data_IF_352491957517
#
_entry.id   IF_352491957517
#
_cell.length_a   1.000
_cell.length_b   1.000
_cell.length_c   1.000
_cell.angle_alpha   90.00
_cell.angle_beta   90.00
_cell.angle_gamma   90.00
#
_symmetry.space_group_name_H-M   'P 1'
#
loop_
_entity.id
_entity.type
_entity.pdbx_description
1 polymer ?
#
# COMPACT_ATOMS: atom_id res chain seq x y z
N UNK A 1 -77.02 -19.58 -22.86
CA UNK A 1 -76.51 -18.21 -23.94
C UNK A 1 -75.30 -18.18 -22.65
N UNK A 2 -74.20 -18.53 -22.81
CA UNK A 2 -72.70 -18.12 -21.81
C UNK A 2 -72.29 -16.50 -22.79
N UNK A 3 -72.36 -16.01 -22.23
CA UNK A 3 -70.64 -14.79 -21.99
C UNK A 3 -70.28 -14.54 -20.58
N UNK A 4 -69.15 -14.95 -19.92
CA UNK A 4 -68.68 -14.29 -18.85
C UNK A 4 -67.53 -13.14 -19.74
N UNK A 5 -67.34 -11.71 -18.91
CA UNK A 5 -66.78 -10.79 -19.47
C UNK A 5 -65.42 -11.27 -18.11
N UNK A 6 -64.67 -11.67 -18.27
CA UNK A 6 -63.28 -11.64 -17.61
C UNK A 6 -62.85 -10.37 -17.47
N UNK A 7 -62.39 -9.50 -16.97
CA UNK A 7 -61.46 -8.41 -16.82
C UNK A 7 -60.29 -8.50 -16.63
N UNK A 8 -59.40 -9.16 -17.01
CA UNK A 8 -57.68 -9.23 -16.91
C UNK A 8 -57.46 -7.92 -15.62
N UNK A 9 -57.80 -8.31 -14.61
CA UNK A 9 -56.32 -8.02 -13.59
C UNK A 9 -54.81 -8.19 -13.81
N UNK A 10 -54.37 -6.99 -14.69
CA UNK A 10 -53.08 -6.70 -14.93
C UNK A 10 -52.16 -7.05 -13.41
N UNK A 11 -51.72 -8.39 -12.94
CA UNK A 11 -51.18 -8.35 -12.22
C UNK A 11 -50.15 -7.59 -12.58
N UNK A 12 -49.73 -6.09 -11.73
CA UNK A 12 -48.09 -5.59 -12.27
C UNK A 12 -47.52 -6.28 -10.94
N UNK A 13 -46.87 -7.69 -11.29
CA UNK A 13 -45.47 -8.26 -10.50
C UNK A 13 -44.85 -7.32 -10.25
N UNK A 14 -45.05 -6.60 -9.45
CA UNK A 14 -44.05 -5.81 -8.18
C UNK A 14 -43.61 -7.41 -7.67
N UNK A 15 -41.95 -7.47 -8.37
CA UNK A 15 -41.42 -8.24 -7.68
C UNK A 15 -41.03 -8.03 -6.03
N UNK A 16 -41.62 -8.28 -5.31
CA UNK A 16 -41.36 -8.34 -3.96
C UNK A 16 -39.69 -8.48 -4.30
N UNK A 17 -38.85 -7.67 -4.18
CA UNK A 17 -37.37 -7.95 -3.77
C UNK A 17 -37.63 -8.79 -2.29
N UNK A 18 -37.63 -9.65 -1.99
CA UNK A 18 -37.93 -10.69 -1.02
C UNK A 18 -36.02 -10.21 -0.54
N UNK A 19 -35.68 -9.71 0.40
CA UNK A 19 -34.32 -9.36 0.91
C UNK A 19 -33.47 -11.09 0.31
N UNK A 20 -32.86 -10.61 -0.85
CA UNK A 20 -32.18 -11.79 -1.04
C UNK A 20 -30.85 -12.08 -0.07
N UNK A 21 -31.45 -13.07 0.31
CA UNK A 21 -30.45 -13.78 1.32
C UNK A 21 -29.44 -15.06 0.74
N UNK A 22 -28.17 -14.68 0.96
CA UNK A 22 -26.91 -15.69 0.20
C UNK A 22 -27.44 -16.90 1.13
N UNK A 23 -26.74 -17.72 0.68
CA UNK A 23 -27.25 -19.21 0.84
C UNK A 23 -25.67 -19.68 1.84
N UNK A 24 -26.04 -20.07 3.41
CA UNK A 24 -25.28 -20.18 4.31
C UNK A 24 -24.19 -21.13 4.08
N UNK A 25 -22.96 -20.60 3.71
CA UNK A 25 -21.69 -21.47 3.73
C UNK A 25 -21.06 -21.21 2.35
N UNK A 26 -21.74 -20.22 1.09
CA UNK A 26 -21.35 -20.05 0.00
C UNK A 26 -20.02 -19.46 0.16
N UNK A 27 -19.67 -18.55 0.95
CA UNK A 27 -18.32 -18.35 1.03
C UNK A 27 -17.20 -18.90 0.75
N UNK A 28 -17.53 -20.23 1.71
CA UNK A 28 -16.80 -21.09 2.32
C UNK A 28 -16.33 -21.97 1.23
N UNK A 29 -17.27 -22.17 0.12
CA UNK A 29 -17.22 -23.55 -0.90
C UNK A 29 -16.06 -23.41 -1.68
N UNK A 30 -15.59 -24.75 -1.63
CA UNK A 30 -14.65 -25.15 -2.87
C UNK A 30 -15.18 -24.63 -4.23
N UNK A 31 -16.26 -24.89 -4.70
CA UNK A 31 -16.80 -24.68 -5.89
C UNK A 31 -18.14 -24.24 -5.92
N UNK A 32 -19.03 -23.65 -6.66
CA UNK A 32 -20.28 -23.26 -6.41
C UNK A 32 -21.08 -23.54 -7.78
N UNK A 33 -22.34 -24.34 -7.08
CA UNK A 33 -23.30 -24.48 -7.92
C UNK A 33 -23.98 -23.48 -9.03
N UNK A 34 -24.71 -23.85 -10.11
CA UNK A 34 -25.12 -22.86 -11.14
C UNK A 34 -26.13 -22.21 -10.01
N UNK A 35 -26.84 -22.75 -9.16
CA UNK A 35 -28.28 -22.18 -8.77
C UNK A 35 -27.76 -21.07 -7.75
N UNK A 36 -26.33 -21.72 -6.72
CA UNK A 36 -25.59 -21.06 -5.90
C UNK A 36 -25.01 -19.39 -6.51
N UNK A 37 -24.77 -19.52 -7.91
CA UNK A 37 -23.88 -18.62 -8.45
C UNK A 37 -25.40 -17.71 -8.81
N UNK A 38 -26.01 -18.14 -9.24
CA UNK A 38 -27.68 -17.33 -9.63
C UNK A 38 -28.29 -16.46 -8.33
N UNK A 39 -28.17 -17.16 -7.09
CA UNK A 39 -28.69 -16.44 -6.03
C UNK A 39 -27.79 -15.67 -5.74
N UNK A 40 -26.69 -15.44 -5.77
CA UNK A 40 -25.13 -14.63 -5.46
C UNK A 40 -25.27 -13.54 -6.54
N UNK A 41 -25.69 -13.52 -7.54
CA UNK A 41 -26.03 -12.41 -8.75
C UNK A 41 -27.13 -11.75 -8.40
N UNK A 42 -28.12 -11.90 -7.86
CA UNK A 42 -29.45 -11.66 -7.85
C UNK A 42 -29.26 -10.97 -6.43
N UNK A 43 -28.67 -11.66 -5.36
CA UNK A 43 -28.20 -10.98 -4.06
C UNK A 43 -27.18 -9.61 -4.57
N UNK A 44 -26.16 -9.50 -5.41
CA UNK A 44 -25.24 -8.74 -5.55
C UNK A 44 -26.36 -7.37 -6.61
N UNK A 45 -26.95 -7.60 -7.52
CA UNK A 45 -27.51 -6.68 -8.18
C UNK A 45 -28.71 -5.89 -7.13
N UNK A 46 -29.27 -6.91 -6.10
CA UNK A 46 -30.11 -6.13 -5.35
C UNK A 46 -29.40 -5.06 -4.38
N UNK A 47 -28.10 -5.51 -4.67
CA UNK A 47 -27.35 -4.53 -3.09
C UNK A 47 -26.77 -2.93 -4.09
N UNK A 48 -26.05 -3.68 -5.00
CA UNK A 48 -25.59 -2.64 -5.87
C UNK A 48 -27.20 -1.95 -6.70
N UNK A 49 -27.83 -1.56 -6.82
CA UNK A 49 -28.96 -1.24 -7.61
C UNK A 49 -29.57 -0.47 -6.07
N UNK A 50 -29.58 -0.74 -4.75
CA UNK A 50 -30.06 0.00 -3.75
C UNK A 50 -29.06 0.67 -3.65
N UNK A 51 -27.68 0.42 -3.52
CA UNK A 51 -26.73 1.28 -3.20
C UNK A 51 -26.52 2.39 -4.18
N UNK A 52 -27.05 2.55 -5.72
CA UNK A 52 -27.33 3.59 -6.46
C UNK A 52 -28.57 4.39 -6.26
N UNK A 53 -29.96 4.02 -6.23
CA UNK A 53 -31.21 4.58 -6.03
C UNK A 53 -31.59 4.56 -4.96
N UNK A 54 -31.27 3.94 -3.76
CA UNK A 54 -31.07 4.04 -2.51
C UNK A 54 -32.07 5.84 -2.33
N UNK A 55 -32.95 6.01 -1.50
CA UNK A 55 -33.25 7.32 -1.14
C UNK A 55 -32.67 8.07 0.02
N UNK A 56 -31.57 7.17 0.91
CA UNK A 56 -30.91 7.83 1.66
C UNK A 56 -29.65 6.93 1.75
N UNK A 57 -28.74 7.98 2.43
CA UNK A 57 -27.44 7.62 2.27
C UNK A 57 -27.56 6.61 3.88
N UNK A 58 -28.08 6.71 4.49
CA UNK A 58 -27.95 5.10 5.16
C UNK A 58 -28.27 3.63 4.77
N UNK A 59 -29.58 3.88 3.71
CA UNK A 59 -29.99 2.69 3.08
C UNK A 59 -28.76 2.57 2.08
N UNK A 60 -28.27 3.32 1.49
CA UNK A 60 -27.29 2.97 0.37
C UNK A 60 -26.06 2.42 1.15
N UNK A 61 -25.57 3.26 2.52
CA UNK A 61 -24.40 3.07 3.12
C UNK A 61 -24.67 1.38 3.60
N UNK A 62 -25.94 0.87 3.88
CA UNK A 62 -25.90 -0.51 4.41
C UNK A 62 -25.98 -1.17 3.79
N UNK A 63 -26.64 -1.25 2.48
CA UNK A 63 -26.56 -1.74 0.98
C UNK A 63 -25.32 -2.52 0.97
N UNK A 64 -23.84 -1.15 0.84
CA UNK A 64 -22.46 -1.36 0.65
C UNK A 64 -21.64 -2.26 1.81
N UNK A 65 -22.44 -1.62 2.89
CA UNK A 65 -22.18 -2.89 4.14
C UNK A 65 -22.23 -4.64 3.93
N UNK A 66 -23.72 -4.69 3.33
CA UNK A 66 -24.21 -5.87 3.18
C UNK A 66 -23.04 -6.51 2.19
N UNK A 67 -22.90 -5.77 1.04
CA UNK A 67 -21.84 -6.48 0.26
C UNK A 67 -20.48 -6.78 0.44
N UNK A 68 -19.94 -5.63 1.48
CA UNK A 68 -18.95 -5.89 2.06
C UNK A 68 -18.77 -7.25 2.92
N UNK A 69 -19.69 -7.54 3.47
CA UNK A 69 -19.71 -8.11 4.56
C UNK A 69 -19.51 -9.83 3.89
N UNK A 70 -19.90 -10.44 2.93
CA UNK A 70 -19.35 -11.01 2.21
C UNK A 70 -17.69 -11.54 2.44
N UNK A 71 -17.12 -10.58 2.85
CA UNK A 71 -15.79 -11.09 2.83
C UNK A 71 -15.49 -11.14 4.35
N UNK A 72 -15.93 -11.00 5.15
CA UNK A 72 -15.87 -10.57 6.44
C UNK A 72 -15.40 -12.22 7.23
N UNK A 73 -15.44 -13.01 6.43
CA UNK A 73 -15.21 -14.52 6.66
C UNK A 73 -13.48 -14.44 7.13
N UNK A 74 -13.01 -15.45 7.82
CA UNK A 74 -11.46 -15.51 7.78
C UNK A 74 -11.36 -16.25 6.86
N UNK A 75 -11.87 -17.07 5.93
CA UNK A 75 -11.87 -18.75 5.10
C UNK A 75 -12.83 -18.25 3.80
N UNK A 76 -12.87 -17.19 3.29
CA UNK A 76 -13.65 -17.23 1.78
C UNK A 76 -13.31 -17.64 0.87
N UNK A 77 -13.45 -18.54 0.02
CA UNK A 77 -12.91 -18.89 -0.94
C UNK A 77 -12.50 -18.73 -2.08
N UNK A 78 -11.83 -19.06 -2.72
CA UNK A 78 -11.33 -18.58 -4.57
C UNK A 78 -12.08 -18.92 -5.10
N UNK A 79 -13.27 -19.33 -5.05
CA UNK A 79 -14.35 -19.59 -5.86
C UNK A 79 -15.51 -18.72 -5.38
N UNK A 80 -15.25 -18.29 -4.58
CA UNK A 80 -16.65 -17.17 -4.47
C UNK A 80 -15.95 -15.93 -4.43
N UNK A 81 -14.82 -15.49 -4.19
CA UNK A 81 -14.14 -14.83 -4.90
C UNK A 81 -14.30 -14.04 -6.34
N UNK A 82 -13.82 -15.19 -7.11
CA UNK A 82 -13.99 -15.43 -8.69
C UNK A 82 -15.47 -15.12 -8.94
N UNK A 83 -16.08 -15.69 -8.80
CA UNK A 83 -17.82 -15.63 -8.81
C UNK A 83 -18.30 -14.33 -8.52
N UNK A 84 -18.15 -13.37 -7.45
CA UNK A 84 -18.63 -12.33 -6.82
C UNK A 84 -17.87 -11.15 -7.89
N UNK A 85 -16.56 -11.42 -7.72
CA UNK A 85 -15.36 -10.61 -8.96
C UNK A 85 -16.39 -10.44 -10.10
N UNK A 86 -16.87 -11.43 -11.02
CA UNK A 86 -17.36 -11.57 -12.12
C UNK A 86 -18.53 -11.22 -12.23
N UNK A 87 -19.31 -11.11 -11.02
CA UNK A 87 -20.76 -10.26 -11.18
C UNK A 87 -20.82 -8.64 -10.99
N UNK A 88 -19.51 -8.70 -9.95
CA UNK A 88 -18.90 -7.08 -9.62
C UNK A 88 -18.50 -6.23 -10.86
N UNK A 89 -18.27 -6.93 -11.45
CA UNK A 89 -16.69 -6.06 -12.43
C UNK A 89 -17.18 -5.09 -13.30
N UNK A 90 -18.29 -4.84 -13.92
CA UNK A 90 -19.11 -4.00 -14.20
C UNK A 90 -19.50 -3.16 -13.60
N UNK A 91 -20.44 -3.64 -12.91
CA UNK A 91 -20.75 -2.48 -10.96
C UNK A 91 -19.79 -1.67 -10.65
N UNK A 92 -19.01 -1.81 -10.54
CA UNK A 92 -17.38 -1.54 -9.53
C UNK A 92 -17.07 -0.31 -11.00
N UNK A 93 -16.69 -1.05 -12.16
CA UNK A 93 -16.34 0.58 -13.02
C UNK A 93 -17.60 1.35 -12.97
N UNK A 94 -18.76 0.88 -13.36
CA UNK A 94 -19.88 2.26 -13.23
C UNK A 94 -19.76 2.97 -11.76
N UNK A 95 -19.80 2.52 -10.83
CA UNK A 95 -19.60 3.06 -9.55
C UNK A 95 -18.20 3.80 -9.33
N UNK A 96 -17.37 3.51 -9.74
CA UNK A 96 -16.07 4.00 -9.97
C UNK A 96 -15.52 6.18 -10.68
N UNK A 97 -17.08 5.59 -12.18
CA UNK A 97 -16.86 6.12 -13.12
C UNK A 97 -17.71 7.53 -12.70
N UNK A 98 -18.75 6.88 -11.34
CA UNK A 98 -19.84 7.97 -11.10
C UNK A 98 -19.09 8.89 -10.27
N UNK A 99 -19.20 10.63 -10.82
CA UNK A 99 -19.79 11.83 -10.25
C UNK A 99 -20.03 11.64 -9.01
N UNK A 100 -20.41 10.90 -8.38
CA UNK A 100 -20.74 10.82 -6.72
C UNK A 100 -19.56 10.02 -5.80
N UNK A 101 -18.92 10.89 -5.26
CA UNK A 101 -18.08 10.50 -4.28
C UNK A 101 -18.18 9.40 -3.35
N UNK A 102 -19.75 8.82 -3.09
CA UNK A 102 -19.77 8.05 -1.85
C UNK A 102 -19.83 6.62 -3.10
N UNK A 103 -20.52 6.84 -4.30
CA UNK A 103 -20.44 5.65 -4.97
C UNK A 103 -18.84 5.24 -5.33
N UNK A 104 -17.96 6.36 -5.82
CA UNK A 104 -16.90 6.11 -6.48
C UNK A 104 -15.52 5.78 -4.89
N UNK A 105 -16.07 5.63 -3.98
CA UNK A 105 -15.45 5.47 -2.53
C UNK A 105 -16.01 3.80 -2.60
N UNK A 106 -17.32 3.13 -3.17
CA UNK A 106 -17.60 2.34 -2.04
C UNK A 106 -17.59 1.14 -3.68
N UNK A 107 -17.15 1.44 -4.80
CA UNK A 107 -16.68 0.71 -6.35
C UNK A 107 -15.26 0.43 -5.50
N UNK A 108 -14.45 1.41 -5.24
CA UNK A 108 -13.18 1.10 -4.95
C UNK A 108 -12.88 -0.10 -3.29
N UNK A 109 -13.85 0.19 -2.75
CA UNK A 109 -14.08 -0.43 -1.39
C UNK A 109 -14.24 -1.84 -1.81
N UNK A 110 -15.48 -2.18 -3.10
CA UNK A 110 -15.80 -3.71 -3.05
C UNK A 110 -14.61 -3.90 -4.10
N UNK A 111 -13.91 -3.62 -4.87
CA UNK A 111 -12.64 -3.84 -5.72
C UNK A 111 -11.53 -4.52 -4.67
N UNK A 112 -11.42 -3.52 -3.83
CA UNK A 112 -10.15 -4.47 -3.07
C UNK A 112 -10.95 -5.26 -2.12
N UNK A 113 -11.89 -5.98 -1.76
CA UNK A 113 -12.63 -6.85 -1.08
C UNK A 113 -13.07 -7.75 -1.56
N UNK A 114 -13.19 -7.71 -3.43
CA UNK A 114 -13.03 -9.04 -4.27
C UNK A 114 -11.42 -9.59 -4.68
N UNK A 115 -10.80 -8.58 -4.52
CA UNK A 115 -9.40 -9.61 -4.57
C UNK A 115 -9.15 -9.98 -5.85
N UNK A 116 -10.04 -9.71 -7.03
CA UNK A 116 -9.63 -10.74 -7.92
C UNK A 116 -8.84 -9.57 -9.09
N UNK A 117 -7.86 -10.14 -10.23
CA UNK A 117 -7.92 -9.79 -11.66
C UNK A 117 -8.43 -8.56 -12.16
N UNK A 118 -9.50 -8.57 -12.33
CA UNK A 118 -10.13 -7.55 -12.71
C UNK A 118 -10.09 -6.52 -11.90
N UNK A 119 -10.21 -6.17 -10.51
CA UNK A 119 -10.12 -5.29 -9.45
C UNK A 119 -8.53 -4.81 -9.18
N UNK A 120 -7.65 -5.44 -9.58
CA UNK A 120 -6.19 -4.32 -9.87
C UNK A 120 -6.32 -4.07 -10.73
N UNK A 121 -6.90 -4.06 -11.83
CA UNK A 121 -7.21 -3.32 -13.28
C UNK A 121 -7.67 -1.93 -13.25
N UNK A 122 -8.96 -1.73 -12.06
CA UNK A 122 -9.06 -0.67 -11.81
C UNK A 122 -8.12 0.28 -10.90
N UNK A 123 -7.41 -0.56 -9.59
CA UNK A 123 -6.31 0.41 -9.21
C UNK A 123 -5.55 0.72 -10.09
N UNK A 124 -5.06 0.53 -10.98
CA UNK A 124 -4.40 0.67 -12.02
C UNK A 124 -4.09 1.82 -12.81
N UNK A 125 -5.55 2.06 -12.86
CA UNK A 125 -6.33 3.64 -13.41
C UNK A 125 -6.83 4.58 -12.24
N UNK A 126 -6.91 3.83 -11.28
CA UNK A 126 -6.95 4.93 -10.22
C UNK A 126 -6.04 5.23 -9.17
N UNK A 127 -4.42 4.75 -9.28
CA UNK A 127 -3.51 5.03 -8.68
C UNK A 127 -2.47 5.87 -9.83
N UNK A 128 -2.90 5.90 -10.90
CA UNK A 128 -1.86 6.84 -11.93
C UNK A 128 -3.17 8.03 -12.49
N UNK A 129 -4.35 8.61 -11.78
CA UNK A 129 -5.18 9.26 -12.14
C UNK A 129 -4.87 10.81 -11.57
N UNK A 130 -4.98 12.02 -12.23
CA UNK A 130 -4.33 13.03 -12.02
C UNK A 130 -5.48 13.81 -11.12
N UNK A 131 -6.36 13.24 -10.66
CA UNK A 131 -7.71 13.80 -9.39
C UNK A 131 -7.05 13.03 -8.31
N UNK A 132 -6.39 14.07 -7.45
CA UNK A 132 -5.99 13.51 -6.20
C UNK A 132 -6.70 13.05 -5.14
N UNK A 133 -8.05 12.78 -4.90
CA UNK A 133 -9.41 12.92 -4.16
C UNK A 133 -8.89 11.78 -4.80
N UNK A 134 -9.65 10.85 -5.99
CA UNK A 134 -9.70 9.67 -6.89
C UNK A 134 -8.54 8.43 -6.76
N UNK A 135 -7.34 9.23 -6.50
CA UNK A 135 -5.88 8.78 -6.54
C UNK A 135 -5.87 8.45 -4.73
N UNK A 136 -5.80 9.14 -3.80
CA UNK A 136 -5.97 9.16 -2.50
C UNK A 136 -6.97 7.80 -2.00
N UNK A 137 -8.23 7.97 -2.40
CA UNK A 137 -9.17 6.74 -2.34
C UNK A 137 -8.91 5.83 -2.93
N UNK A 138 -8.31 5.29 -3.77
CA UNK A 138 -7.88 4.01 -4.63
C UNK A 138 -6.44 4.05 -3.67
N UNK A 139 -5.59 4.28 -3.25
CA UNK A 139 -4.58 3.91 -3.29
C UNK A 139 -4.61 3.30 -1.52
N UNK A 140 -5.55 4.26 -0.38
CA UNK A 140 -6.49 3.69 0.30
C UNK A 140 -6.90 2.48 0.42
N UNK A 141 -7.60 2.01 -0.90
CA UNK A 141 -8.26 0.97 -0.40
C UNK A 141 -6.74 -0.27 -1.42
N UNK A 142 -5.94 -0.17 -2.67
CA UNK A 142 -4.74 -0.91 -2.59
C UNK A 142 -4.14 -1.69 -1.44
N UNK A 143 -3.86 -0.58 -0.56
CA UNK A 143 -3.59 -1.04 0.87
C UNK A 143 -4.17 -2.28 1.78
N UNK A 144 -5.72 -1.73 1.21
CA UNK A 144 -6.91 -3.03 1.60
C UNK A 144 -6.29 -4.33 0.88
N UNK A 145 -6.59 -4.01 -0.41
CA UNK A 145 -6.66 -5.15 -1.39
C UNK A 145 -5.27 -5.74 -1.03
N UNK A 146 -4.03 -5.22 -0.60
CA UNK A 146 -2.65 -6.19 -0.30
C UNK A 146 -2.84 -7.10 1.36
N UNK A 147 -3.87 -6.52 2.06
CA UNK A 147 -4.05 -7.06 3.53
C UNK A 147 -5.25 -8.10 3.06
N UNK A 148 -5.84 -7.87 2.34
CA UNK A 148 -6.99 -8.87 2.09
C UNK A 148 -6.18 -10.29 1.68
N UNK A 149 -4.84 -9.64 0.32
CA UNK A 149 -4.41 -11.05 -0.11
C UNK A 149 -3.17 -11.85 0.88
N UNK A 150 -3.07 -11.39 1.85
CA UNK A 150 -2.47 -12.50 3.03
C UNK A 150 -3.13 -12.77 3.97
N UNK A 151 -5.28 -12.87 3.98
CA UNK A 151 -5.55 -13.72 4.50
C UNK A 151 -6.32 -15.03 4.07
N UNK A 152 -6.02 -15.09 2.58
CA UNK A 152 -5.94 -16.18 2.23
C UNK A 152 -7.25 -16.17 0.96
N UNK A 153 -7.38 -17.25 -0.04
CA UNK A 153 -8.63 -17.20 -0.87
C UNK A 153 -8.19 -16.22 -2.06
N UNK A 154 -7.34 -15.66 -2.22
CA UNK A 154 -6.96 -14.44 -3.12
C UNK A 154 -7.28 -15.43 -4.78
N UNK A 155 -7.96 -14.75 -5.45
CA UNK A 155 -8.41 -14.94 -6.60
C UNK A 155 -7.40 -14.01 -8.26
N UNK A 156 -5.92 -13.85 -7.57
CA UNK A 156 -5.18 -13.18 -8.07
C UNK A 156 -3.77 -13.62 -7.87
N UNK A 157 -3.33 -13.54 -8.94
CA UNK A 157 -1.62 -14.20 -9.37
C UNK A 157 -0.59 -13.10 -8.74
N UNK A 158 0.68 -13.55 -8.61
CA UNK A 158 1.30 -12.74 -8.07
C UNK A 158 2.02 -11.61 -8.98
N UNK A 159 2.05 -11.88 -10.04
CA UNK A 159 2.67 -11.44 -11.18
C UNK A 159 1.56 -10.02 -11.09
N UNK A 160 0.23 -9.76 -10.95
CA UNK A 160 -0.84 -8.81 -11.09
C UNK A 160 -0.05 -7.77 -9.90
N UNK A 161 0.22 -8.43 -8.64
CA UNK A 161 0.16 -7.94 -7.34
C UNK A 161 1.81 -6.80 -7.67
N UNK A 162 2.71 -7.91 -8.27
CA UNK A 162 4.46 -7.14 -8.64
C UNK A 162 3.87 -5.74 -9.96
N UNK A 163 2.62 -6.38 -10.71
CA UNK A 163 2.90 -5.31 -12.02
C UNK A 163 1.95 -3.69 -11.08
N UNK A 164 1.26 -3.98 -9.80
CA UNK A 164 0.79 -3.16 -9.24
C UNK A 164 1.70 -2.61 -8.47
N UNK A 165 2.91 -3.07 -7.70
CA UNK A 165 3.80 -2.70 -7.30
C UNK A 165 4.56 -1.87 -7.86
N UNK A 166 5.24 -2.02 -9.32
CA UNK A 166 5.59 -1.79 -9.93
C UNK A 166 5.33 -0.06 -10.33
N UNK A 167 4.05 -0.03 -10.45
CA UNK A 167 3.13 1.08 -10.81
C UNK A 167 3.04 2.39 -9.95
N UNK A 168 3.01 1.80 -8.77
CA UNK A 168 3.20 2.38 -7.30
C UNK A 168 4.60 3.49 -7.03
N UNK A 169 5.45 1.93 -7.13
CA UNK A 169 7.03 2.51 -7.23
C UNK A 169 7.46 3.62 -7.73
N UNK A 170 7.18 3.39 -9.18
CA UNK A 170 7.42 4.67 -10.04
C UNK A 170 7.00 6.10 -9.98
N UNK A 171 5.46 5.80 -9.53
CA UNK A 171 4.73 6.95 -8.87
C UNK A 171 5.16 7.88 -8.05
N UNK A 172 5.57 6.98 -6.68
CA UNK A 172 6.15 7.49 -5.64
C UNK A 172 7.78 8.20 -5.60
N UNK A 173 8.48 7.83 -6.81
CA UNK A 173 9.60 8.78 -7.18
C UNK A 173 9.35 9.96 -7.40
N UNK A 174 7.82 9.97 -8.16
CA UNK A 174 7.76 11.12 -9.39
C UNK A 174 6.73 12.12 -8.36
N UNK A 175 6.25 11.70 -7.58
CA UNK A 175 5.11 12.17 -6.48
C UNK A 175 5.60 13.56 -6.12
N UNK A 176 4.61 15.08 -6.23
CA UNK A 176 4.88 16.06 -5.50
C UNK A 176 4.09 16.24 -4.03
N UNK A 177 3.41 15.53 -4.08
CA UNK A 177 2.59 15.63 -2.79
C UNK A 177 2.47 14.62 -1.74
N UNK A 178 3.24 15.50 -0.63
CA UNK A 178 3.63 14.28 0.19
C UNK A 178 2.62 13.00 1.13
N UNK A 179 1.36 14.02 0.72
CA UNK A 179 0.25 13.01 1.50
C UNK A 179 0.05 11.99 0.38
N UNK A 180 -0.21 11.80 -0.57
CA UNK A 180 -0.08 11.23 -1.83
C UNK A 180 1.03 9.61 -1.66
N UNK A 181 2.09 10.90 -1.33
CA UNK A 181 3.21 9.56 -1.39
C UNK A 181 3.29 9.00 0.26
N UNK A 182 2.68 9.12 0.78
CA UNK A 182 2.42 8.38 2.17
C UNK A 182 1.73 7.41 2.10
N UNK A 183 0.43 7.27 1.26
CA UNK A 183 -0.34 6.43 0.78
C UNK A 183 -0.02 5.87 0.08
N UNK A 184 0.88 5.69 -1.01
CA UNK A 184 1.85 4.93 -1.73
C UNK A 184 2.42 3.83 -0.90
N UNK A 185 3.68 4.74 -0.09
CA UNK A 185 4.43 3.90 0.73
C UNK A 185 3.72 2.64 1.93
N UNK A 186 2.58 3.56 2.55
CA UNK A 186 1.63 2.32 2.95
C UNK A 186 1.04 1.25 1.93
N UNK A 187 0.78 1.42 1.23
CA UNK A 187 -0.23 0.39 0.37
C UNK A 187 1.71 -0.58 0.07
N UNK A 188 2.52 0.04 -0.47
CA UNK A 188 3.84 -1.10 -0.79
C UNK A 188 4.30 -1.54 1.02
N UNK A 189 4.08 -0.95 1.89
CA UNK A 189 4.41 -1.92 2.73
C UNK A 189 2.84 -2.86 3.56
N UNK A 190 2.52 -2.80 2.87
CA UNK A 190 1.32 -3.70 2.98
C UNK A 190 1.35 -4.81 2.35
N UNK A 191 1.80 -4.31 0.90
CA UNK A 191 2.39 -5.53 -0.21
C UNK A 191 3.70 -6.48 0.41
N UNK A 192 4.51 -5.46 1.05
CA UNK A 192 5.84 -6.26 1.46
C UNK A 192 5.44 -6.60 3.20
N UNK A 193 4.68 -7.01 3.19
CA UNK A 193 4.70 -7.43 5.10
C UNK A 193 3.44 -9.08 4.76
N UNK A 194 3.11 -9.07 3.76
CA UNK A 194 2.31 -10.36 3.12
C UNK A 194 3.26 -11.47 3.18
N UNK A 195 2.84 -12.99 4.25
CA UNK A 195 3.60 -13.85 5.05
C UNK A 195 3.08 -15.31 3.75
N UNK A 196 2.29 -14.81 2.92
CA UNK A 196 1.90 -16.31 2.52
C UNK A 196 3.41 -16.20 1.19
N UNK A 197 4.52 -17.95 1.11
CA UNK A 197 5.13 -18.43 0.67
C UNK A 197 4.99 -18.18 -1.01
N UNK A 198 3.31 -18.44 -1.29
CA UNK A 198 3.45 -18.46 -3.14
C UNK A 198 3.13 -16.83 -3.28
N UNK A 199 2.75 -15.76 -2.37
CA UNK A 199 3.24 -14.20 -2.65
C UNK A 199 4.58 -13.81 -2.14
N UNK A 200 5.50 -14.40 -1.40
CA UNK A 200 7.02 -14.02 -1.55
C UNK A 200 7.24 -13.21 -2.69
N UNK A 201 7.24 -13.56 -3.98
CA UNK A 201 7.99 -12.78 -5.04
C UNK A 201 7.02 -11.41 -4.77
N UNK A 202 5.71 -11.13 -5.02
CA UNK A 202 5.08 -9.79 -4.98
C UNK A 202 5.80 -8.91 -3.66
N UNK A 203 5.58 -9.78 -2.13
CA UNK A 203 6.20 -9.04 -1.17
C UNK A 203 7.89 -8.50 -1.34
N UNK A 204 8.14 -9.18 -1.82
CA UNK A 204 9.78 -8.66 -2.26
C UNK A 204 9.82 -7.31 -3.12
N UNK A 205 9.20 -7.66 -3.97
CA UNK A 205 8.76 -6.12 -5.24
C UNK A 205 8.31 -5.72 -4.49
N UNK A 206 6.99 -5.52 -3.92
CA UNK A 206 6.54 -4.37 -2.82
C UNK A 206 7.86 -3.82 -2.31
N UNK A 207 8.69 -4.34 -1.16
CA UNK A 207 9.97 -3.86 -0.50
C UNK A 207 10.31 -3.40 -1.52
N UNK A 208 11.15 -3.86 -2.28
CA UNK A 208 12.17 -3.49 -3.38
C UNK A 208 11.62 -1.47 -4.34
N UNK A 209 10.12 -1.87 -4.68
CA UNK A 209 9.89 -0.75 -5.28
C UNK A 209 9.54 0.45 -3.79
N UNK A 210 9.36 -0.13 -2.74
CA UNK A 210 8.96 1.23 -1.96
C UNK A 210 10.66 1.72 -1.27
N UNK A 211 11.73 0.66 -1.87
CA UNK A 211 12.92 1.47 -1.54
C UNK A 211 13.41 2.04 -2.14
N UNK A 212 13.36 1.67 -3.77
CA UNK A 212 13.75 2.53 -4.52
C UNK A 212 13.25 3.58 -5.04
N UNK A 213 11.52 3.89 -5.26
CA UNK A 213 10.93 4.74 -5.10
C UNK A 213 10.85 5.73 -4.35
N UNK A 214 11.48 5.73 -2.56
CA UNK A 214 11.48 6.84 -1.78
C UNK A 214 13.28 6.94 -1.66
N UNK A 215 14.05 6.04 -2.12
CA UNK A 215 15.30 6.42 -2.82
C UNK A 215 15.39 7.91 -3.84
N UNK A 216 14.91 7.51 -4.83
CA UNK A 216 15.09 8.26 -5.82
C UNK A 216 14.16 9.66 -5.30
N UNK A 217 13.20 9.69 -4.71
CA UNK A 217 12.14 10.80 -4.07
C UNK A 217 13.19 11.80 -2.95
N UNK A 218 14.39 10.98 -2.30
CA UNK A 218 15.23 11.96 -1.31
C UNK A 218 15.97 12.48 -2.51
N UNK A 219 16.67 12.04 -3.24
CA UNK A 219 17.08 12.53 -4.18
C UNK A 219 16.75 14.06 -5.08
N UNK A 220 15.16 13.77 -5.22
CA UNK A 220 14.97 14.91 -5.85
C UNK A 220 14.40 16.40 -4.47
N UNK A 221 14.35 15.67 -3.67
CA UNK A 221 14.00 16.66 -2.83
C UNK A 221 15.01 17.67 -2.65
N UNK A 222 14.90 19.39 -2.58
CA UNK A 222 15.67 20.11 -2.78
C UNK A 222 16.35 19.96 -0.72
N UNK A 223 17.63 20.73 -0.80
CA UNK A 223 17.96 20.66 0.52
C UNK A 223 17.18 21.75 1.26
N UNK A 224 16.27 21.74 1.65
CA UNK A 224 15.39 22.96 2.73
C UNK A 224 15.33 22.49 3.85
N UNK A 225 15.33 23.14 4.33
CA UNK A 225 14.95 23.50 5.78
C UNK A 225 13.42 22.76 6.09
N UNK A 226 13.36 21.94 7.23
CA UNK A 226 12.64 21.31 7.28
C UNK A 226 11.82 22.07 8.66
N UNK A 227 10.66 22.28 8.91
CA UNK A 227 10.13 23.53 9.52
C UNK A 227 8.78 22.56 10.61
N UNK A 228 7.64 23.39 10.79
CA UNK A 228 6.46 22.67 11.64
C UNK A 228 5.29 22.81 10.68
N UNK A 229 5.17 22.81 9.50
CA UNK A 229 4.60 22.31 8.49
C UNK A 229 4.01 21.20 8.49
N UNK A 230 2.57 20.92 8.39
CA UNK A 230 2.19 19.75 8.18
C UNK A 230 2.90 19.18 6.91
N UNK A 231 3.08 19.83 6.00
CA UNK A 231 3.65 19.25 4.83
C UNK A 231 5.00 19.23 4.97
N UNK A 232 5.88 19.27 5.76
CA UNK A 232 7.08 18.83 6.16
C UNK A 232 7.15 17.93 6.89
N UNK A 233 6.17 17.70 7.64
CA UNK A 233 6.11 16.52 9.00
C UNK A 233 5.66 15.15 7.97
N UNK A 234 4.68 15.29 6.62
CA UNK A 234 4.42 14.27 6.46
C UNK A 234 5.52 13.49 5.24
N UNK A 235 6.64 14.75 4.81
CA UNK A 235 7.37 14.19 4.18
C UNK A 235 8.22 13.30 4.92
N UNK A 236 8.55 13.60 6.43
CA UNK A 236 9.16 12.62 7.42
C UNK A 236 8.47 11.72 7.59
N UNK A 237 7.53 11.45 7.54
CA UNK A 237 6.68 10.46 7.50
C UNK A 237 6.85 9.58 6.58
N UNK A 238 6.31 10.21 5.52
CA UNK A 238 7.03 9.08 4.28
C UNK A 238 8.45 8.16 4.59
N UNK A 239 9.39 8.93 5.09
CA UNK A 239 10.80 8.24 4.89
C UNK A 239 11.11 7.40 6.12
N UNK A 240 10.04 7.83 7.21
CA UNK A 240 10.20 7.02 8.55
C UNK A 240 9.46 5.89 8.13
N UNK A 241 8.53 5.40 8.08
CA UNK A 241 7.67 4.50 7.47
C UNK A 241 8.29 3.68 6.28
N UNK A 242 8.77 4.10 5.41
CA UNK A 242 9.66 3.13 4.13
C UNK A 242 10.66 2.86 5.40
N UNK A 243 11.36 3.34 6.44
CA UNK A 243 12.47 2.25 6.92
C UNK A 243 11.63 1.43 8.05
N UNK A 244 10.35 2.06 8.83
CA UNK A 244 9.74 0.78 9.42
C UNK A 244 9.19 -0.45 8.23
N UNK A 245 9.13 -0.22 7.61
CA UNK A 245 9.18 -1.43 6.21
C UNK A 245 9.90 -2.17 5.95
N UNK A 246 11.32 -1.71 5.46
CA UNK A 246 12.22 -2.14 5.71
C UNK A 246 12.82 -2.91 6.98
N UNK A 247 12.70 -2.36 7.78
CA UNK A 247 13.07 -3.21 9.83
C UNK A 247 11.94 -4.29 9.55
N UNK A 248 10.35 -4.62 9.54
CA UNK A 248 9.56 -5.48 9.67
C UNK A 248 9.89 -6.71 9.19
N UNK A 249 10.42 -5.90 7.30
CA UNK A 249 10.86 -6.74 6.89
C UNK A 249 12.31 -7.89 6.94
N UNK A 250 13.12 -7.47 7.38
CA UNK A 250 14.17 -7.97 7.83
C UNK A 250 14.10 -8.71 8.96
N UNK A 251 13.31 -8.46 10.07
CA UNK A 251 12.83 -9.11 11.18
C UNK A 251 12.06 -10.77 10.96
N UNK A 252 11.47 -10.49 9.81
CA UNK A 252 10.21 -11.73 9.23
C UNK A 252 11.04 -12.12 8.05
N UNK A 253 12.15 -11.91 7.95
CA UNK A 253 13.05 -12.36 6.85
C UNK A 253 13.17 -14.00 6.69
N UNK A 254 12.56 -14.82 6.10
CA UNK A 254 12.79 -16.00 5.96
C UNK A 254 13.94 -16.32 4.87
N UNK A 255 15.10 -16.74 5.54
CA UNK A 255 16.21 -17.17 5.00
C UNK A 255 17.39 -16.12 4.65
N UNK A 256 18.67 -16.35 3.87
CA UNK A 256 19.06 -15.10 3.70
C UNK A 256 19.11 -13.90 2.44
N UNK A 257 19.05 -12.66 2.58
CA UNK A 257 18.67 -11.81 1.63
C UNK A 257 19.08 -11.89 0.27
N UNK A 258 18.56 -11.92 -0.59
CA UNK A 258 18.99 -11.33 -1.77
C UNK A 258 19.55 -10.15 -2.33
N UNK A 259 21.05 -10.32 -2.89
CA UNK A 259 21.73 -9.15 -3.04
C UNK A 259 20.69 -7.87 -3.88
N UNK A 260 20.11 -8.09 -4.40
CA UNK A 260 19.54 -6.47 -5.27
C UNK A 260 18.56 -6.32 -4.31
N UNK A 261 18.19 -7.10 -3.45
CA UNK A 261 16.98 -6.28 -2.21
C UNK A 261 18.01 -5.68 -1.58
N UNK A 262 18.69 -6.21 -1.01
CA UNK A 262 19.73 -5.58 0.16
C UNK A 262 20.41 -4.19 -0.54
N UNK A 263 20.51 -4.35 -1.81
CA UNK A 263 21.15 -2.99 -2.23
C UNK A 263 20.17 -2.06 -2.14
N UNK A 264 18.81 -2.65 -2.79
CA UNK A 264 17.98 -1.10 -2.55
C UNK A 264 17.71 -0.82 -1.12
N UNK A 265 17.55 -2.09 -0.42
CA UNK A 265 17.26 -1.49 1.14
C UNK A 265 18.28 -0.73 1.89
N UNK A 266 19.65 -1.14 0.85
CA UNK A 266 21.19 -0.08 1.93
C UNK A 266 20.95 1.30 1.38
N UNK A 267 20.70 1.44 -0.48
CA UNK A 267 20.66 2.52 -1.03
C UNK A 267 19.67 3.85 -0.22
N UNK A 268 18.45 2.66 0.09
CA UNK A 268 17.60 3.69 1.21
C UNK A 268 17.83 3.99 2.12
N UNK A 269 18.87 3.64 3.04
CA UNK A 269 18.85 3.56 4.48
C UNK A 269 20.12 4.97 4.16
N UNK A 270 21.08 4.70 2.91
CA UNK A 270 21.89 5.94 2.81
C UNK A 270 21.64 7.13 2.61
N UNK A 271 20.51 6.77 1.45
CA UNK A 271 19.81 8.76 1.06
C UNK A 271 19.19 8.97 2.58
N UNK A 272 18.38 8.20 3.81
CA UNK A 272 18.22 8.64 4.52
C UNK A 272 19.02 9.65 5.22
N UNK A 273 20.21 8.70 5.57
CA UNK A 273 21.46 9.60 6.37
C UNK A 273 21.78 10.63 5.53
N UNK A 274 22.08 10.71 4.35
CA UNK A 274 22.69 11.76 3.18
C UNK A 274 21.38 13.17 3.25
N UNK A 275 20.45 13.02 3.68
CA UNK A 275 18.90 13.55 3.56
C UNK A 275 19.18 14.15 5.15
N UNK A 276 19.82 13.46 6.28
CA UNK A 276 20.41 14.13 7.67
C UNK A 276 21.13 14.95 7.43
N UNK A 277 22.00 14.84 6.46
CA UNK A 277 23.66 15.36 6.49
C UNK A 277 23.36 16.87 6.22
N UNK A 278 22.55 17.17 5.15
CA UNK A 278 22.31 18.23 3.99
C UNK A 278 21.63 19.09 5.12
N UNK A 279 20.06 18.36 5.61
CA UNK A 279 18.83 19.12 6.58
C UNK A 279 19.19 19.44 7.73
N UNK A 280 19.51 18.82 8.30
CA UNK A 280 19.76 19.00 10.37
C UNK A 280 20.04 20.57 10.62
N UNK A 281 20.89 21.10 9.85
CA UNK A 281 21.52 22.31 10.74
C UNK A 281 21.10 23.22 9.89
N UNK A 282 19.79 23.05 9.07
CA UNK A 282 18.73 24.13 8.66
C UNK A 282 17.75 23.78 9.55
N UNK A 283 17.62 22.82 10.17
CA UNK A 283 16.08 23.05 10.93
C UNK A 283 15.97 24.19 12.18
N UNK A 284 15.14 25.06 12.42
CA UNK A 284 14.88 26.03 13.50
C UNK A 284 14.89 25.36 14.50
N UNK A 285 15.43 25.89 15.68
CA UNK A 285 15.36 24.82 16.58
C UNK A 285 14.27 25.14 17.54
N UNK A 286 12.99 26.15 16.87
CA UNK A 286 11.69 25.48 17.84
C UNK A 286 10.86 24.54 16.50
N UNK A 287 11.46 23.79 15.53
CA UNK A 287 11.04 22.61 14.68
C UNK A 287 11.16 21.14 15.66
N UNK A 288 11.37 21.39 16.64
CA UNK A 288 11.36 19.80 17.76
C UNK A 288 11.20 19.02 16.91
N UNK A 289 9.71 19.08 16.72
CA UNK A 289 9.01 17.59 16.04
C UNK A 289 10.00 16.89 14.72
N UNK A 290 10.00 17.80 13.62
CA UNK A 290 11.03 17.85 12.24
C UNK A 290 12.43 17.44 12.83
N UNK A 291 13.01 17.81 13.86
CA UNK A 291 13.84 17.14 14.70
C UNK A 291 14.35 15.55 15.09
N UNK A 292 13.34 15.46 16.11
CA UNK A 292 13.20 14.45 16.40
C UNK A 292 13.11 13.08 15.80
N UNK A 293 11.99 13.65 14.42
CA UNK A 293 11.79 12.73 13.28
C UNK A 293 13.12 12.43 12.50
N UNK A 294 14.21 13.32 12.16
CA UNK A 294 15.67 13.15 11.72
C UNK A 294 16.15 12.39 12.59
N UNK A 295 16.22 12.64 13.77
CA UNK A 295 17.22 11.73 14.91
C UNK A 295 17.06 10.23 14.92
N UNK A 296 15.58 9.87 14.61
CA UNK A 296 14.52 8.43 14.58
C UNK A 296 15.11 7.92 12.93
N UNK A 297 15.05 8.92 12.26
CA UNK A 297 15.26 8.22 11.11
C UNK A 297 16.85 8.12 10.68
N UNK A 298 18.14 8.90 11.20
CA UNK A 298 19.15 8.03 11.61
C UNK A 298 19.36 6.99 12.70
N UNK A 299 18.62 6.89 13.65
CA UNK A 299 18.81 5.89 14.67
C UNK A 299 17.91 4.38 13.51
N UNK A 300 16.84 4.68 12.90
CA UNK A 300 16.05 3.45 12.20
C UNK A 300 17.00 3.28 10.62
N UNK A 301 17.79 3.90 9.60
CA UNK A 301 18.55 3.81 9.25
C UNK A 301 19.71 3.38 8.97
N UNK A 302 20.50 3.41 10.53
CA UNK A 302 21.81 3.02 10.81
C UNK A 302 21.20 1.38 11.28
N UNK A 303 20.04 1.18 12.04
CA UNK A 303 19.68 -0.09 12.87
C UNK A 303 19.41 -1.46 11.66
N UNK A 304 18.77 -0.68 10.50
CA UNK A 304 18.47 -1.28 8.96
C UNK A 304 19.86 -1.93 8.49
N UNK A 305 20.50 -1.15 8.04
CA UNK A 305 22.07 -1.26 8.02
C UNK A 305 22.65 -2.35 8.42
N UNK A 306 22.95 -2.51 9.71
CA UNK A 306 23.32 -3.59 10.75
C UNK A 306 22.52 -4.97 10.58
N UNK A 307 21.31 -4.61 10.61
CA UNK A 307 20.37 -5.85 10.04
C UNK A 307 20.64 -6.15 8.64
N UNK A 308 20.58 -5.77 7.43
CA UNK A 308 20.67 -5.61 6.63
C UNK A 308 22.48 -6.96 6.12
N UNK A 309 23.55 -5.78 6.59
CA UNK A 309 24.53 -6.67 6.67
C UNK A 309 24.40 -8.26 7.87
N UNK A 310 23.71 -8.48 8.48
CA UNK A 310 23.53 -9.84 8.96
C UNK A 310 22.72 -10.60 8.51
N UNK A 311 21.56 -9.80 7.92
CA UNK A 311 20.67 -11.21 7.18
C UNK A 311 21.55 -11.29 5.55
N UNK A 312 22.54 -10.64 5.21
CA UNK A 312 23.03 -11.15 4.02
C UNK A 312 24.10 -12.08 4.34
N UNK A 313 24.73 -12.57 5.81
CA UNK A 313 25.63 -13.19 5.69
C UNK A 313 26.73 -12.51 5.47
N UNK A 314 27.46 -11.64 5.86
CA UNK A 314 28.43 -11.06 5.17
C UNK A 314 29.90 -11.82 6.19
N UNK A 315 30.46 -13.08 5.91
CA UNK A 315 31.74 -13.12 7.05
C UNK A 315 32.68 -12.18 7.30
N UNK A 316 32.60 -11.69 8.77
CA UNK A 316 33.32 -10.63 9.83
C UNK A 316 33.07 -9.10 8.81
N UNK A 317 31.57 -8.79 9.42
CA UNK A 317 31.15 -7.77 8.65
C UNK A 317 31.80 -6.55 9.35
N UNK A 318 32.10 -5.15 8.71
CA UNK A 318 33.27 -4.27 9.04
C UNK A 318 32.08 -3.48 10.20
N UNK A 319 32.63 -2.70 11.03
CA UNK A 319 32.69 -2.01 11.92
C UNK A 319 31.49 -0.89 11.71
N UNK A 320 30.46 -1.14 12.53
CA UNK A 320 29.42 -0.32 11.47
C UNK A 320 29.04 1.08 13.14
N UNK A 321 28.96 2.17 12.61
CA UNK A 321 29.50 3.27 13.89
C UNK A 321 27.92 2.71 14.70
N UNK A 322 27.67 3.10 16.15
CA UNK A 322 26.45 3.01 17.28
C UNK A 322 25.51 3.71 16.52
N UNK A 323 24.12 3.29 16.47
CA UNK A 323 23.35 4.27 16.00
C UNK A 323 22.96 5.71 17.62
N UNK A 324 22.83 4.97 18.54
CA UNK A 324 22.93 5.84 19.63
C UNK A 324 23.67 7.24 19.31
N UNK A 325 25.42 6.82 19.40
CA UNK A 325 26.35 7.66 19.18
C UNK A 325 26.23 8.58 18.07
N UNK A 326 25.98 8.36 16.83
CA UNK A 326 25.53 9.18 15.51
C UNK A 326 24.53 9.86 16.31
N UNK A 327 23.57 9.74 16.99
CA UNK A 327 22.24 10.40 17.52
C UNK A 327 22.69 11.76 18.64
N UNK A 328 23.20 11.23 19.63
CA UNK A 328 23.98 11.97 20.14
C UNK A 328 24.72 12.94 19.49
N UNK A 329 25.33 12.91 18.45
CA UNK A 329 26.75 13.70 17.56
C UNK A 329 25.76 14.72 17.20
N UNK A 330 24.60 14.68 16.59
CA UNK A 330 23.28 15.14 15.94
C UNK A 330 22.49 15.81 16.96
N UNK A 331 21.90 15.34 17.92
CA UNK A 331 21.31 16.07 19.03
C UNK A 331 22.14 17.37 19.56
N UNK A 332 23.45 16.76 20.53
CA UNK A 332 24.27 17.74 20.92
C UNK A 332 24.78 18.84 20.18
N UNK A 333 24.63 19.07 18.71
CA UNK A 333 25.00 19.96 17.96
C UNK A 333 26.65 19.92 17.62
N UNK A 334 26.60 18.59 17.80
CA UNK A 334 28.38 17.83 16.80
C UNK A 334 28.25 17.83 15.55
N UNK A 335 27.84 18.58 14.73
CA UNK A 335 27.54 18.07 13.12
C UNK A 335 28.59 17.71 12.34
N UNK A 336 29.75 17.84 13.10
CA UNK A 336 31.29 17.82 12.16
C UNK A 336 31.27 16.18 12.67
N UNK A 337 30.94 15.45 14.00
CA UNK A 337 31.67 14.37 13.88
C UNK A 337 30.52 13.60 13.29
N UNK A 338 28.80 14.15 13.46
CA UNK A 338 28.26 13.38 12.50
C UNK A 338 27.74 13.17 11.31
N UNK A 339 28.44 13.99 10.66
CA UNK A 339 28.97 14.28 9.12
C UNK A 339 30.51 13.31 8.88
N UNK A 340 31.49 13.31 9.21
CA UNK A 340 32.88 11.97 9.77
C UNK A 340 31.95 10.95 9.47
N UNK A 341 31.59 10.40 10.89
CA UNK A 341 31.17 9.23 10.85
C UNK A 341 29.83 9.02 9.61
N UNK A 342 29.00 9.84 9.26
CA UNK A 342 28.04 9.33 8.10
C UNK A 342 29.18 9.27 6.67
N UNK A 343 29.96 9.78 6.48
CA UNK A 343 31.21 9.63 5.08
C UNK A 343 31.75 8.30 5.13
N UNK A 344 32.16 8.01 6.65
CA UNK A 344 32.67 6.72 6.47
C UNK A 344 31.70 5.57 6.00
N UNK A 345 30.25 5.94 6.38
CA UNK A 345 29.42 4.92 5.55
C UNK A 345 28.76 5.32 4.12
N UNK A 346 28.81 6.37 3.83
CA UNK A 346 28.01 6.71 2.70
C UNK A 346 28.97 7.86 1.59
N UNK A 347 29.92 7.96 1.67
CA UNK A 347 30.88 8.37 0.74
C UNK A 347 31.50 7.66 -0.23
N UNK A 348 31.96 8.62 -1.19
CA UNK A 348 32.86 7.55 -2.01
C UNK A 348 33.45 6.53 -2.23
N UNK A 349 34.01 6.16 -1.37
CA UNK A 349 35.22 5.57 -0.28
C UNK A 349 34.34 4.59 0.94
N UNK A 350 33.06 4.82 1.27
CA UNK A 350 32.26 4.61 2.52
C UNK A 350 31.88 2.98 2.08
N UNK A 351 31.58 2.52 3.50
CA UNK A 351 30.89 1.17 3.46
C UNK A 351 30.14 0.26 2.54
N UNK A 352 29.01 1.54 2.49
CA UNK A 352 27.67 0.91 1.62
C UNK A 352 27.97 0.94 0.31
N UNK A 353 29.04 1.88 -0.23
CA UNK A 353 29.80 1.97 -1.91
C UNK A 353 30.61 0.82 -1.71
N UNK A 354 31.58 0.52 -0.82
CA UNK A 354 32.24 -1.03 -1.20
C UNK A 354 31.27 -2.27 -1.17
N UNK A 355 30.43 -1.94 -0.14
CA UNK A 355 29.56 -3.38 -0.32
C UNK A 355 28.27 -3.47 -1.59
N UNK A 356 28.11 -3.03 -2.01
CA UNK A 356 26.82 -2.48 -2.84
C UNK A 356 26.88 -2.36 -4.25
N UNK A 357 28.65 -1.83 -4.21
CA UNK A 357 29.09 -0.83 -5.79
C UNK A 357 27.97 -0.33 -6.12
N UNK A 358 28.35 0.59 -4.95
CA UNK A 358 26.90 2.33 -5.52
C UNK A 358 28.15 3.03 -6.76
N UNK A 359 27.12 4.37 -7.33
CA UNK A 359 28.14 5.17 -8.11
C UNK A 359 28.70 5.91 -7.09
N UNK A 360 29.37 6.48 -7.23
CA UNK A 360 30.10 7.96 -6.67
C UNK A 360 29.35 8.60 -5.77
N UNK A 361 28.40 9.09 -6.97
CA UNK A 361 27.70 10.20 -6.73
C UNK A 361 26.19 10.11 -6.28
N UNK A 362 26.25 8.50 -5.71
CA UNK A 362 24.22 7.70 -5.17
C UNK A 362 24.18 8.98 -3.78
N UNK A 363 25.48 9.16 -3.04
CA UNK A 363 24.19 9.74 -2.03
C UNK A 363 24.93 11.23 -2.11
N UNK A 364 24.06 11.94 -2.30
CA UNK A 364 23.94 13.65 -2.05
C UNK A 364 24.68 14.20 -0.77
N UNK A 365 26.31 14.27 -0.25
CA UNK A 365 26.71 14.73 1.02
C UNK A 365 26.86 16.16 0.64
N UNK A 366 26.44 17.36 1.37
CA UNK A 366 26.55 18.87 1.10
C UNK A 366 28.16 19.22 1.75
#
# INVERSE_FOLDING_TARGET
MWVLGALLVCAIGGRAWAQATLPPGIQEAPTLSSQQQADLEAFIQAQVETMRTGSTLRARSQARDQLLAMFDRPSVSTAFRFATGSALSDPIAQLIESEEGFLRYAGYRLAARTATEASARVFERGVATSNKSDQFIALGQVRVLFLEADRGGLAMQSSTLERLAGTIGRLLAEETDPHVALYQVRALRALSAIRRAELSPAARRGLMELSRGVSERLQSIPARSFGQSDEDLTHLLVFMESMDAVRSSLATLAGPLNGDLAAEMAHLAGQNLALVTRVYGRVPPTAENARRHLERLVERSMESTKQIFAAMQVPNPPPLPDPATLVRSLSGGNMNNFRIEVIKLIGENGLLYRQFNFKPDTFQLD
#
